data_IF_832565482027
#
_entry.id   IF_832565482027
#
_cell.length_a   1.000
_cell.length_b   1.000
_cell.length_c   1.000
_cell.angle_alpha   90.00
_cell.angle_beta   90.00
_cell.angle_gamma   90.00
#
_symmetry.space_group_name_H-M   'P 1'
#
loop_
_entity.id
_entity.type
_entity.pdbx_description
1 polymer ?
#
# COMPACT_ATOMS: atom_id res chain seq x y z
N UNK A 1 16.50 -1.20 23.59
CA UNK A 1 17.45 -1.35 22.30
C UNK A 1 16.21 -2.27 21.12
N UNK A 2 16.15 -1.78 19.99
CA UNK A 2 15.45 -2.38 18.87
C UNK A 2 16.49 -3.32 18.55
N UNK A 3 15.42 -4.54 18.48
CA UNK A 3 16.29 -5.87 17.36
C UNK A 3 16.71 -5.39 15.98
N UNK A 4 17.74 -5.38 15.14
CA UNK A 4 18.02 -5.24 14.02
C UNK A 4 17.91 -6.05 13.40
N UNK A 5 16.63 -6.63 12.79
CA UNK A 5 16.32 -7.76 12.11
C UNK A 5 14.73 -6.88 11.10
N UNK A 6 15.15 -7.11 9.61
CA UNK A 6 14.61 -6.39 8.84
C UNK A 6 12.84 -6.82 8.52
N UNK A 7 12.74 -8.13 9.00
CA UNK A 7 11.53 -9.20 8.58
C UNK A 7 10.68 -7.83 9.58
N UNK A 8 11.18 -8.50 11.15
CA UNK A 8 10.55 -7.98 12.54
C UNK A 8 10.46 -6.33 12.27
N UNK A 9 11.11 -5.34 12.04
CA UNK A 9 10.99 -3.98 11.64
C UNK A 9 9.94 -3.83 10.70
N UNK A 10 9.73 -3.97 9.95
CA UNK A 10 8.81 -4.04 8.51
C UNK A 10 7.95 -5.27 8.48
N UNK A 11 7.33 -5.78 9.69
CA UNK A 11 6.30 -6.91 9.10
C UNK A 11 5.58 -7.19 8.64
N UNK A 12 4.95 -5.26 8.69
CA UNK A 12 3.73 -4.96 7.79
C UNK A 12 3.65 -5.05 6.63
N UNK A 13 5.07 -4.30 6.12
CA UNK A 13 4.75 -4.45 4.83
C UNK A 13 5.48 -5.48 4.15
N UNK A 14 6.03 -6.39 4.70
CA UNK A 14 6.37 -7.55 4.34
C UNK A 14 4.84 -8.23 4.05
N UNK A 15 4.55 -8.52 4.98
CA UNK A 15 2.91 -9.00 5.15
C UNK A 15 1.72 -8.95 4.00
N UNK A 16 2.34 -7.47 3.82
CA UNK A 16 1.46 -7.25 2.50
C UNK A 16 1.71 -7.42 1.25
N UNK A 17 3.24 -7.38 1.07
CA UNK A 17 3.62 -8.08 0.06
C UNK A 17 3.19 -9.69 -0.50
N UNK A 18 3.40 -10.15 0.70
CA UNK A 18 2.59 -11.80 0.36
C UNK A 18 1.28 -11.97 0.29
N UNK A 19 0.76 -11.26 0.91
CA UNK A 19 -1.19 -11.38 0.35
C UNK A 19 -1.39 -10.84 -0.90
N UNK A 20 -0.26 -9.71 -1.61
CA UNK A 20 -0.59 -9.43 -2.59
C UNK A 20 0.14 -10.51 -3.65
N UNK A 21 0.99 -11.21 -3.18
CA UNK A 21 1.93 -12.57 -3.63
C UNK A 21 3.12 -11.20 -4.61
N UNK A 22 3.08 -10.28 -4.14
CA UNK A 22 4.52 -9.54 -4.93
C UNK A 22 5.86 -9.79 -4.01
N UNK A 23 5.73 -10.36 -2.94
CA UNK A 23 7.38 -10.69 -2.12
C UNK A 23 8.08 -11.31 -2.87
N UNK A 24 9.59 -10.87 -3.24
CA UNK A 24 10.70 -11.50 -3.47
C UNK A 24 11.20 -12.84 -3.42
N UNK A 25 10.61 -13.64 -2.22
CA UNK A 25 10.51 -14.74 -2.15
C UNK A 25 9.78 -16.04 -2.63
N UNK A 26 8.64 -15.25 -3.06
CA UNK A 26 7.62 -15.83 -3.55
C UNK A 26 7.54 -16.90 -5.15
N UNK A 27 7.50 -17.88 -4.85
CA UNK A 27 8.22 -18.56 -6.24
C UNK A 27 7.06 -18.69 -7.28
N UNK A 28 7.45 -17.97 -8.20
CA UNK A 28 6.48 -17.92 -9.72
C UNK A 28 6.14 -19.58 -9.98
N UNK A 29 5.25 -19.86 -9.81
CA UNK A 29 4.70 -21.31 -10.40
C UNK A 29 3.10 -21.52 -10.92
N UNK A 30 2.96 -22.51 -11.51
CA UNK A 30 1.58 -22.22 -11.92
C UNK A 30 0.30 -22.05 -11.35
N UNK A 31 0.80 -22.40 -9.88
CA UNK A 31 0.05 -21.96 -8.68
C UNK A 31 0.05 -20.81 -8.25
N UNK A 32 0.99 -20.28 -8.13
CA UNK A 32 1.37 -18.50 -7.82
C UNK A 32 -0.04 -17.60 -9.01
N UNK A 33 0.32 -18.35 -10.28
CA UNK A 33 -0.24 -17.47 -11.43
C UNK A 33 -1.90 -17.88 -11.45
N UNK A 34 -2.29 -19.23 -10.85
CA UNK A 34 -3.71 -19.40 -10.42
C UNK A 34 -4.14 -18.54 -9.17
N UNK A 35 -3.76 -18.39 -8.30
CA UNK A 35 -3.68 -17.38 -7.04
C UNK A 35 -3.86 -16.04 -7.87
N UNK A 36 -2.84 -15.82 -8.15
CA UNK A 36 -2.81 -14.13 -8.61
C UNK A 36 -3.95 -13.52 -9.59
N UNK A 37 -4.09 -14.95 -10.33
CA UNK A 37 -5.97 -14.46 -11.27
C UNK A 37 -6.92 -14.53 -10.40
N UNK A 38 -6.87 -15.37 -9.28
CA UNK A 38 -7.93 -15.33 -8.39
C UNK A 38 -8.03 -13.87 -7.25
N UNK A 39 -7.04 -12.98 -7.30
CA UNK A 39 -6.76 -11.91 -6.50
C UNK A 39 -7.18 -11.13 -7.62
N UNK A 40 -6.14 -10.68 -9.01
CA UNK A 40 -6.41 -9.78 -9.66
C UNK A 40 -7.66 -9.50 -10.28
N UNK A 41 -8.18 -10.83 -10.80
CA UNK A 41 -9.47 -11.15 -11.73
C UNK A 41 -10.80 -9.95 -11.18
N UNK A 42 -11.29 -9.98 -10.09
CA UNK A 42 -12.47 -9.21 -9.59
C UNK A 42 -11.39 -7.78 -9.26
N UNK A 43 -10.78 -7.42 -9.10
CA UNK A 43 -10.25 -6.15 -9.07
C UNK A 43 -9.98 -5.37 -10.36
N UNK A 44 -9.96 -6.28 -11.30
CA UNK A 44 -9.81 -5.80 -12.78
C UNK A 44 -10.88 -5.73 -13.45
N UNK A 45 -12.12 -6.11 -12.74
CA UNK A 45 -13.52 -6.32 -13.30
C UNK A 45 -14.05 -4.88 -12.31
N UNK A 46 -14.01 -4.84 -11.14
CA UNK A 46 -14.23 -3.60 -10.81
C UNK A 46 -13.40 -2.20 -11.47
N UNK A 47 -12.28 -2.43 -11.85
CA UNK A 47 -11.63 -0.70 -12.92
C UNK A 47 -12.66 -0.94 -14.29
N UNK A 48 -12.79 -2.46 -15.06
CA UNK A 48 -13.51 -2.01 -16.11
C UNK A 48 -15.12 -1.44 -15.82
N UNK A 49 -15.68 -1.98 -14.87
CA UNK A 49 -17.00 -1.20 -14.46
C UNK A 49 -16.76 -0.03 -14.07
N UNK A 50 -15.76 0.39 -13.25
CA UNK A 50 -15.91 1.89 -12.91
C UNK A 50 -15.39 3.03 -14.60
N UNK A 51 -14.64 2.31 -15.68
CA UNK A 51 -14.45 2.93 -16.66
C UNK A 51 -15.97 3.01 -17.16
N UNK A 52 -16.34 1.89 -17.36
CA UNK A 52 -18.11 1.97 -17.74
C UNK A 52 -18.76 2.85 -17.36
N UNK A 53 -18.59 3.11 -16.00
CA UNK A 53 -19.37 4.10 -15.22
C UNK A 53 -18.66 5.59 -15.21
N UNK A 54 -17.59 5.71 -15.49
CA UNK A 54 -17.03 7.63 -15.96
C UNK A 54 -17.79 7.16 -17.40
N UNK A 55 -17.55 6.11 -18.07
CA UNK A 55 -18.15 6.75 -19.53
C UNK A 55 -19.43 7.47 -19.72
N UNK A 56 -20.38 6.18 -18.57
CA UNK A 56 -21.45 6.85 -18.69
C UNK A 56 -21.87 8.29 -18.13
N UNK A 57 -21.40 8.92 -17.30
CA UNK A 57 -21.36 10.01 -16.37
C UNK A 57 -20.69 11.03 -17.51
N UNK A 58 -20.06 10.83 -18.80
CA UNK A 58 -19.19 11.92 -19.58
C UNK A 58 -20.39 11.60 -20.48
N UNK A 59 -21.39 10.95 -20.78
CA UNK A 59 -21.96 10.38 -22.28
C UNK A 59 -23.29 11.68 -21.57
N UNK A 60 -23.57 11.99 -19.94
CA UNK A 60 -24.97 12.75 -19.59
C UNK A 60 -24.50 14.22 -18.85
N UNK A 61 -23.46 14.27 -19.26
CA UNK A 61 -22.47 15.32 -18.87
C UNK A 61 -22.53 16.05 -17.49
N UNK A 62 -21.96 14.76 -16.85
CA UNK A 62 -22.12 14.82 -15.07
C UNK A 62 -20.89 14.87 -15.43
N UNK A 63 -19.97 16.12 -15.27
CA UNK A 63 -18.42 15.76 -15.22
C UNK A 63 -18.12 16.09 -13.96
N UNK A 64 -18.92 16.25 -12.72
CA UNK A 64 -18.18 15.97 -11.13
C UNK A 64 -18.70 14.37 -11.14
N UNK A 65 -19.16 13.93 -11.37
CA UNK A 65 -19.40 12.19 -11.28
C UNK A 65 -18.35 11.27 -12.19
N UNK A 66 -18.06 12.13 -13.33
CA UNK A 66 -17.28 11.20 -14.12
C UNK A 66 -15.92 11.51 -13.63
N UNK A 67 -15.09 12.94 -13.02
CA UNK A 67 -13.94 12.93 -12.17
C UNK A 67 -13.94 12.14 -10.89
N UNK A 68 -14.89 12.45 -10.34
CA UNK A 68 -15.05 11.36 -8.95
C UNK A 68 -14.65 9.99 -9.07
N UNK A 69 -14.98 9.38 -9.79
CA UNK A 69 -15.28 7.80 -10.78
C UNK A 69 -13.69 7.63 -11.25
N UNK A 70 -13.10 8.98 -11.69
CA UNK A 70 -11.88 8.72 -12.83
C UNK A 70 -10.61 8.51 -11.69
N UNK A 71 -10.34 8.70 -10.09
CA UNK A 71 -10.04 9.34 -9.74
C UNK A 71 -9.43 7.60 -9.53
N UNK A 72 -10.58 6.42 -8.84
CA UNK A 72 -10.04 5.38 -8.61
C UNK A 72 -9.39 4.81 -10.04
N UNK A 73 -9.28 5.22 -10.86
CA UNK A 73 -9.04 4.43 -12.85
C UNK A 73 -7.56 4.68 -13.04
N UNK A 74 -7.30 6.16 -12.28
CA UNK A 74 -5.94 5.77 -11.93
C UNK A 74 -4.97 5.36 -10.83
N UNK A 75 -5.37 5.51 -9.51
CA UNK A 75 -5.02 4.68 -8.77
C UNK A 75 -4.70 3.04 -9.07
N UNK A 76 -5.84 2.20 -10.06
CA UNK A 76 -5.42 1.31 -10.53
C UNK A 76 -4.63 1.05 -11.63
N UNK A 77 -4.30 1.96 -12.30
CA UNK A 77 -3.50 2.13 -13.26
C UNK A 77 -2.19 2.49 -12.95
N UNK A 78 -1.46 2.92 -11.54
CA UNK A 78 -0.77 3.53 -11.34
C UNK A 78 -0.24 1.93 -10.18
N UNK A 79 -0.97 1.39 -9.96
CA UNK A 79 -0.56 0.02 -8.98
C UNK A 79 -0.64 -1.00 -9.76
N UNK A 80 -0.68 -1.12 -10.71
CA UNK A 80 -1.08 -2.17 -11.51
C UNK A 80 0.36 -2.14 -11.95
N UNK A 81 1.03 -0.88 -12.67
CA UNK A 81 2.10 -0.44 -13.34
C UNK A 81 3.51 -0.71 -11.97
N UNK A 82 3.11 -0.65 -10.71
CA UNK A 82 4.09 -0.74 -9.80
C UNK A 82 4.06 -2.74 -9.30
N UNK A 83 2.97 -3.19 -9.14
CA UNK A 83 3.33 -4.36 -9.15
C UNK A 83 3.95 -5.01 -10.62
N UNK A 84 3.92 -4.54 -11.82
CA UNK A 84 3.85 -5.37 -13.17
C UNK A 84 5.72 -5.10 -12.51
N UNK A 85 6.27 -4.00 -12.59
CA UNK A 85 7.86 -3.56 -12.36
C UNK A 85 7.87 -4.17 -11.16
N UNK A 86 7.67 -4.59 -9.92
CA UNK A 86 8.02 -4.99 -8.78
C UNK A 86 8.43 -6.69 -8.88
N UNK A 87 7.45 -7.43 -9.70
CA UNK A 87 7.40 -8.50 -10.36
C UNK A 87 8.71 -8.74 -11.52
N UNK A 88 9.01 -7.86 -11.82
CA UNK A 88 9.96 -7.96 -13.24
C UNK A 88 11.26 -7.48 -12.44
N UNK A 89 11.03 -6.97 -11.18
CA UNK A 89 12.45 -6.70 -10.35
C UNK A 89 12.49 -6.97 -9.43
N UNK A 90 12.25 -8.27 -9.59
CA UNK A 90 12.16 -9.13 -8.17
C UNK A 90 13.40 -9.55 -7.49
N UNK A 91 14.62 -9.66 -8.35
CA UNK A 91 15.52 -10.30 -7.78
C UNK A 91 16.43 -9.33 -7.98
N UNK A 92 16.15 -7.52 -8.10
CA UNK A 92 16.96 -6.71 -7.84
C UNK A 92 15.91 -6.21 -6.08
N UNK A 93 14.95 -6.27 -5.99
CA UNK A 93 14.39 -5.99 -4.81
C UNK A 93 15.19 -7.28 -3.82
N UNK A 94 15.14 -8.57 -4.12
CA UNK A 94 15.70 -9.74 -3.20
C UNK A 94 17.00 -8.88 -2.79
N UNK A 95 17.92 -8.35 -3.73
CA UNK A 95 19.62 -8.26 -3.11
C UNK A 95 19.01 -6.99 -2.58
N UNK A 96 18.24 -5.90 -2.14
CA UNK A 96 18.13 -5.03 -1.74
C UNK A 96 17.73 -5.44 -0.29
N UNK A 97 16.81 -5.94 -0.53
CA UNK A 97 16.84 -6.84 1.16
C UNK A 97 17.60 -7.33 1.90
N UNK A 98 18.50 -8.40 1.24
CA UNK A 98 19.28 -9.02 1.54
C UNK A 98 20.92 -8.20 1.96
N UNK A 99 20.67 -7.44 1.32
CA UNK A 99 21.86 -6.31 1.57
C UNK A 99 21.87 -5.63 2.95
N UNK A 100 20.70 -5.08 3.05
CA UNK A 100 20.16 -4.28 4.56
C UNK A 100 20.01 -5.43 5.23
N UNK A 101 19.83 -6.78 5.44
CA UNK A 101 19.66 -7.99 6.10
C UNK A 101 21.17 -7.90 6.53
N UNK A 102 21.86 -8.48 5.60
CA UNK A 102 23.74 -8.06 5.78
C UNK A 102 24.00 -7.11 6.34
N UNK A 103 24.25 -5.92 6.14
CA UNK A 103 24.22 -4.80 7.02
C UNK A 103 23.76 -4.20 8.41
N UNK A 104 22.83 -4.88 8.84
CA UNK A 104 22.11 -4.98 10.38
C UNK A 104 22.90 -6.15 10.87
N UNK A 105 23.16 -7.12 10.49
CA UNK A 105 23.84 -8.32 10.91
C UNK A 105 25.46 -7.89 11.38
N UNK A 106 26.04 -7.17 10.61
CA UNK A 106 27.45 -6.32 10.71
C UNK A 106 27.34 -5.35 11.66
N UNK A 107 26.05 -4.78 11.35
CA UNK A 107 25.81 -3.29 12.86
C UNK A 107 25.75 -3.95 14.24
N UNK A 108 25.33 -5.55 14.50
CA UNK A 108 25.55 -5.55 15.42
C UNK A 108 27.15 -6.04 16.27
N UNK A 109 27.90 -6.09 15.52
CA UNK A 109 29.63 -6.28 15.98
C UNK A 109 30.06 -4.75 16.05
N UNK A 110 29.42 -3.76 15.46
CA UNK A 110 30.01 -2.04 15.66
C UNK A 110 29.89 -2.18 17.38
N UNK A 111 30.56 -0.87 17.70
CA UNK A 111 30.65 0.43 18.90
C UNK A 111 28.97 0.44 18.54
N UNK A 112 28.74 0.94 20.32
CA UNK A 112 27.05 1.16 20.05
C UNK A 112 27.13 2.88 19.71
N UNK A 113 28.09 3.90 19.57
CA UNK A 113 27.91 4.84 18.29
C UNK A 113 27.41 4.51 17.48
N UNK A 114 28.27 3.55 16.27
CA UNK A 114 27.47 3.60 15.05
C UNK A 114 26.31 2.38 14.89
N UNK A 115 26.50 2.02 16.29
CA UNK A 115 25.03 0.97 16.10
C UNK A 115 23.56 1.53 16.27
N UNK A 116 23.86 2.74 17.06
CA UNK A 116 22.65 3.35 17.30
C UNK A 116 22.06 4.59 16.38
N UNK A 117 23.18 4.92 15.45
CA UNK A 117 22.73 5.71 14.27
C UNK A 117 21.65 4.99 13.34
N UNK A 118 22.49 3.26 12.86
CA UNK A 118 21.69 2.30 12.16
C UNK A 118 20.17 2.24 12.76
N UNK A 119 20.25 1.90 13.87
CA UNK A 119 18.92 1.92 14.87
C UNK A 119 18.08 2.80 14.56
N UNK A 120 18.44 4.06 14.43
CA UNK A 120 17.53 5.64 14.64
C UNK A 120 16.91 5.53 13.01
N UNK A 121 17.64 5.44 12.01
CA UNK A 121 17.03 5.28 10.97
C UNK A 121 16.07 3.71 10.84
N UNK A 122 16.62 2.66 10.94
CA UNK A 122 15.80 1.66 10.93
C UNK A 122 14.26 2.12 11.70
N UNK A 123 14.48 2.50 12.84
CA UNK A 123 13.10 2.60 13.95
C UNK A 123 12.24 4.08 13.31
N UNK A 124 13.41 5.15 12.27
CA UNK A 124 12.77 6.01 12.02
C UNK A 124 11.59 5.55 10.34
N UNK A 125 12.40 4.55 9.51
CA UNK A 125 11.72 3.72 8.62
C UNK A 125 10.58 2.69 8.91
N UNK A 126 10.49 2.78 10.22
CA UNK A 126 9.60 1.97 10.81
C UNK A 126 8.27 2.93 10.80
N UNK A 127 8.67 3.60 11.38
CA UNK A 127 7.63 4.54 11.89
C UNK A 127 6.58 5.47 11.14
N UNK A 128 7.32 5.65 9.66
CA UNK A 128 7.05 6.03 8.21
C UNK A 128 6.08 5.06 7.66
N UNK A 129 6.65 3.64 7.52
CA UNK A 129 5.91 2.75 7.52
C UNK A 129 4.70 2.33 8.03
N UNK A 130 4.65 2.53 9.20
CA UNK A 130 2.97 2.43 10.42
C UNK A 130 2.39 3.44 9.54
N UNK A 131 2.62 5.07 10.01
CA UNK A 131 1.85 5.96 9.80
C UNK A 131 1.33 5.93 8.54
N UNK A 132 2.32 5.79 7.79
CA UNK A 132 1.45 5.09 6.09
C UNK A 132 0.32 4.64 6.34
N UNK A 133 0.52 2.88 6.79
CA UNK A 133 -0.44 1.96 7.18
C UNK A 133 -1.50 2.64 7.95
N UNK A 134 -1.74 3.45 9.23
CA UNK A 134 -2.29 4.06 9.82
C UNK A 134 -3.22 4.54 9.54
N UNK A 135 -2.36 5.39 7.91
CA UNK A 135 -3.38 6.27 7.27
C UNK A 135 -4.76 6.01 5.95
N UNK A 136 -4.18 4.73 5.53
CA UNK A 136 -4.47 4.26 4.49
C UNK A 136 -5.67 3.34 5.59
N UNK A 137 -5.70 2.70 6.82
CA UNK A 137 -6.64 2.30 7.40
C UNK A 137 -7.83 3.41 7.77
N UNK A 138 -7.35 4.13 8.28
CA UNK A 138 -7.84 5.21 8.65
C UNK A 138 -9.18 5.51 7.17
N UNK A 139 -8.75 5.64 6.24
CA UNK A 139 -9.13 6.07 4.74
C UNK A 139 -10.05 5.03 4.58
N UNK A 140 -10.53 3.74 4.35
CA UNK A 140 -11.09 2.52 4.31
C UNK A 140 -12.26 3.00 5.86
N UNK A 141 -11.67 3.19 6.71
CA UNK A 141 -12.38 3.24 7.81
C UNK A 141 -13.69 4.48 7.79
N UNK A 142 -13.16 5.59 7.13
CA UNK A 142 -13.85 6.76 6.81
C UNK A 142 -15.03 6.15 5.89
N UNK A 143 -14.46 5.74 4.71
CA UNK A 143 -15.43 5.51 3.44
C UNK A 143 -16.53 4.46 4.27
N UNK A 144 -16.41 3.48 4.93
CA UNK A 144 -17.26 2.23 5.45
C UNK A 144 -18.13 3.17 6.53
N UNK A 145 -17.29 4.28 7.57
CA UNK A 145 -18.72 5.26 8.52
C UNK A 145 -19.30 6.35 7.45
N UNK A 146 -19.18 6.26 6.79
CA UNK A 146 -19.96 7.58 5.64
C UNK A 146 -21.07 6.48 4.84
N UNK A 147 -20.95 5.40 4.91
CA UNK A 147 -21.64 4.34 4.27
C UNK A 147 -22.87 3.91 5.35
N UNK A 148 -22.22 3.99 6.58
CA UNK A 148 -23.05 3.65 7.71
C UNK A 148 -24.23 4.96 7.73
N UNK A 149 -23.52 6.24 8.22
CA UNK A 149 -24.26 7.07 8.91
C UNK A 149 -25.16 7.46 7.76
N UNK A 150 -24.80 7.21 6.52
CA UNK A 150 -25.65 7.76 5.56
C UNK A 150 -26.94 6.90 5.33
N UNK A 151 -26.70 5.44 5.28
CA UNK A 151 -28.06 4.57 5.28
C UNK A 151 -28.74 4.67 6.69
N UNK A 152 -28.16 5.07 7.66
CA UNK A 152 -29.00 5.79 8.92
C UNK A 152 -29.98 6.75 8.79
N UNK A 153 -28.85 7.77 8.10
CA UNK A 153 -29.90 9.14 7.63
C UNK A 153 -31.20 8.98 6.74
N UNK A 154 -30.45 8.27 5.61
CA UNK A 154 -31.86 8.12 4.65
C UNK A 154 -32.65 7.36 4.88
N UNK A 155 -32.34 6.53 5.45
CA UNK A 155 -33.82 5.14 5.88
C UNK A 155 -34.72 5.71 7.05
N UNK A 156 -33.97 7.24 7.79
CA UNK A 156 -35.04 7.70 8.99
C UNK A 156 -35.57 8.45 8.39
N UNK A 157 -35.24 9.45 6.86
CA UNK A 157 -36.44 10.60 6.71
C UNK A 157 -37.18 9.99 5.48
N UNK A 158 -36.65 8.80 5.16
CA UNK A 158 -37.47 8.06 3.86
C UNK A 158 -38.51 6.86 4.67
N UNK A 159 -38.39 6.71 5.69
CA UNK A 159 -39.24 5.78 6.54
C UNK A 159 -39.17 4.23 6.26
N UNK A 160 -38.61 4.07 5.14
CA UNK A 160 -38.24 2.91 4.12
C UNK A 160 -36.57 2.31 4.45
N UNK A 161 -36.27 1.16 4.45
CA UNK A 161 -34.35 0.89 4.44
C UNK A 161 -34.16 1.29 3.03
N UNK A 162 -33.46 2.40 3.17
CA UNK A 162 -32.41 2.82 2.35
C UNK A 162 -30.81 2.79 2.32
N UNK A 163 -30.35 1.90 1.41
CA UNK A 163 -28.78 1.59 1.71
C UNK A 163 -28.17 2.20 0.43
N UNK A 164 -26.92 2.56 1.25
CA UNK A 164 -25.90 3.93 0.58
C UNK A 164 -25.00 2.82 0.02
N UNK A 165 -24.82 2.88 -1.07
CA UNK A 165 -23.26 2.16 -1.60
C UNK A 165 -22.00 3.08 -0.83
N UNK A 166 -21.14 2.20 -0.94
CA UNK A 166 -19.17 2.44 -0.80
C UNK A 166 -18.95 4.12 -1.50
N UNK A 167 -19.21 3.13 -3.06
CA UNK A 167 -18.98 4.07 -4.36
C UNK A 167 -20.41 4.77 -4.63
N UNK A 168 -20.13 5.91 -5.04
CA UNK A 168 -21.14 6.41 -6.00
C UNK A 168 -20.60 6.07 -7.00
N UNK A 169 -21.15 4.40 -7.52
CA UNK A 169 -20.89 4.18 -9.31
C UNK A 169 -22.43 3.87 -9.88
N UNK A 170 -22.57 4.18 -10.96
CA UNK A 170 -23.41 3.91 -11.51
C UNK A 170 -23.15 1.99 -12.41
N UNK A 171 -23.73 1.60 -12.00
CA UNK A 171 -23.85 0.05 -12.44
C UNK A 171 -25.17 -0.13 -13.73
N UNK A 172 -24.86 -0.94 -14.83
CA UNK A 172 -26.03 -1.47 -15.87
C UNK A 172 -26.74 -2.02 -15.28
N UNK A 173 -27.99 -2.96 -16.36
CA UNK A 173 -28.67 -3.48 -15.98
C UNK A 173 -29.52 -3.17 -14.75
N UNK A 174 -30.40 -2.06 -14.46
CA UNK A 174 -30.98 -2.10 -13.11
C UNK A 174 -30.27 -2.20 -11.44
N UNK A 175 -28.79 -2.56 -11.77
CA UNK A 175 -28.52 -2.62 -10.40
C UNK A 175 -28.10 -1.39 -9.71
N UNK A 176 -27.52 -0.63 -10.47
CA UNK A 176 -27.90 0.77 -9.32
C UNK A 176 -29.10 0.98 -8.41
N UNK A 177 -30.27 0.80 -9.09
CA UNK A 177 -31.57 1.11 -8.48
C UNK A 177 -32.43 -0.22 -7.98
N UNK A 178 -31.66 -1.06 -8.09
CA UNK A 178 -32.04 -2.37 -7.01
C UNK A 178 -31.21 -2.62 -6.04
N UNK A 179 -30.03 -2.15 -5.93
CA UNK A 179 -29.67 -2.29 -4.57
C UNK A 179 -29.46 -1.17 -3.44
N UNK A 180 -30.22 -0.26 -3.86
CA UNK A 180 -30.91 0.56 -2.75
C UNK A 180 -31.48 -0.15 -2.04
N UNK A 181 -33.09 -0.75 -2.25
CA UNK A 181 -33.78 -1.28 -1.84
C UNK A 181 -33.63 -3.01 -1.39
N UNK A 182 -33.10 -3.56 -2.11
CA UNK A 182 -32.50 -5.30 -2.14
C UNK A 182 -31.21 -5.43 -1.82
N UNK A 183 -31.21 -5.95 -0.16
CA UNK A 183 -30.07 -6.22 0.11
C UNK A 183 -29.25 -7.65 -0.26
N UNK A 184 -30.03 -8.24 -0.91
CA UNK A 184 -29.14 -9.66 -1.81
C UNK A 184 -28.36 -9.18 -2.95
N UNK A 185 -28.66 -7.73 -3.63
CA UNK A 185 -28.26 -7.04 -4.39
C UNK A 185 -26.83 -6.45 -3.76
N UNK A 186 -27.57 -5.26 -3.03
CA UNK A 186 -26.72 -4.30 -2.12
C UNK A 186 -25.27 -5.25 -1.63
N UNK A 187 -25.28 -6.24 -0.62
CA UNK A 187 -24.49 -6.92 0.19
C UNK A 187 -23.22 -7.31 -0.99
N UNK A 188 -23.40 -8.02 -2.09
CA UNK A 188 -22.30 -8.37 -3.05
C UNK A 188 -21.46 -7.10 -3.49
N UNK A 189 -22.38 -6.06 -4.25
CA UNK A 189 -21.66 -5.15 -4.82
C UNK A 189 -20.91 -4.15 -3.73
N UNK A 190 -21.34 -4.40 -2.56
CA UNK A 190 -20.75 -3.32 -0.85
C UNK A 190 -19.53 -4.39 -1.12
N UNK A 191 -19.71 -5.35 -0.81
CA UNK A 191 -17.87 -6.57 -0.84
C UNK A 191 -16.99 -6.51 -1.98
N UNK A 192 -17.90 -5.78 -3.07
CA UNK A 192 -17.05 -5.70 -4.47
C UNK A 192 -16.24 -4.62 -4.32
N UNK A 193 -16.71 -3.61 -3.95
CA UNK A 193 -16.09 -2.03 -3.69
C UNK A 193 -15.43 -2.01 -2.50
N UNK A 194 -15.73 -2.53 -1.46
CA UNK A 194 -14.39 -3.00 -0.15
C UNK A 194 -13.71 -3.28 -0.50
N UNK A 195 -13.94 -4.86 -1.62
CA UNK A 195 -12.31 -5.54 -2.11
C UNK A 195 -11.52 -4.75 -2.72
N UNK A 196 -12.07 -4.46 -3.82
CA UNK A 196 -11.34 -3.02 -4.76
C UNK A 196 -10.54 -2.21 -4.11
N UNK A 197 -11.51 -1.46 -2.84
CA UNK A 197 -10.45 -0.48 -2.33
C UNK A 197 -9.55 -0.65 -1.14
N UNK A 198 -9.74 -2.00 -0.84
CA UNK A 198 -8.86 -3.08 0.72
C UNK A 198 -7.43 -3.16 -0.34
N UNK A 199 -7.98 -3.90 -1.50
CA UNK A 199 -6.53 -4.17 -1.95
C UNK A 199 -5.93 -3.55 -2.59
N UNK A 200 -6.36 -1.84 -2.82
CA UNK A 200 -5.28 -0.81 -3.74
C UNK A 200 -4.82 -0.25 -2.84
N UNK A 201 -5.27 -0.14 -1.38
CA UNK A 201 -4.72 0.28 -0.46
C UNK A 201 -3.38 -0.46 -0.07
N UNK A 202 -3.95 -1.84 0.26
CA UNK A 202 -2.35 -2.94 0.31
C UNK A 202 -1.61 -2.44 -1.24
N UNK A 203 -1.69 -2.18 -2.30
CA UNK A 203 -0.72 -2.10 -2.84
C UNK A 203 -0.04 -1.24 -3.01
N UNK A 204 -0.68 0.13 -2.42
CA UNK A 204 -0.29 1.80 -2.51
C UNK A 204 0.55 1.43 -1.43
N UNK A 205 0.42 0.53 0.27
CA UNK A 205 0.99 0.47 1.34
C UNK A 205 2.74 -0.15 1.17
N UNK A 206 2.74 -1.18 0.54
CA UNK A 206 4.15 -1.84 -0.04
C UNK A 206 4.98 -1.16 -0.73
N UNK A 207 3.99 -0.29 -1.97
CA UNK A 207 5.00 0.38 -3.21
C UNK A 207 5.25 1.47 -3.14
N UNK A 208 4.44 2.18 -2.15
CA UNK A 208 4.99 3.22 -1.28
C UNK A 208 6.22 3.54 -0.30
N UNK A 209 5.77 2.67 0.50
CA UNK A 209 6.88 2.69 1.48
C UNK A 209 8.21 1.79 1.81
N UNK A 210 8.75 0.76 0.17
CA UNK A 210 9.55 0.35 -0.18
C UNK A 210 10.92 1.37 -0.25
N UNK A 211 10.19 2.16 -1.00
CA UNK A 211 11.47 3.39 -1.52
C UNK A 211 11.73 4.21 -0.06
N UNK A 212 10.90 4.97 0.45
CA UNK A 212 11.42 5.28 1.82
C UNK A 212 12.24 4.24 3.08
N UNK A 213 11.47 3.10 3.09
CA UNK A 213 12.64 2.16 3.74
C UNK A 213 14.45 2.07 3.50
N UNK A 214 14.28 2.22 2.24
CA UNK A 214 15.80 1.86 1.14
C UNK A 214 16.34 2.97 1.54
N UNK A 215 15.98 4.19 0.94
CA UNK A 215 16.44 5.69 1.22
C UNK A 215 16.80 5.63 2.70
N UNK A 216 16.12 5.49 3.94
CA UNK A 216 16.26 5.46 4.60
C UNK A 216 17.75 5.12 5.42
N UNK A 217 17.81 3.12 5.08
CA UNK A 217 19.18 2.62 5.12
C UNK A 217 20.46 3.15 4.16
N UNK A 218 19.73 3.53 3.03
CA UNK A 218 21.04 4.17 2.68
C UNK A 218 21.80 5.39 3.27
N UNK A 219 20.94 6.37 3.99
CA UNK A 219 21.34 7.63 4.45
C UNK A 219 21.57 7.16 5.44
N UNK A 220 21.70 6.29 6.31
CA UNK A 220 22.29 5.37 8.01
C UNK A 220 23.96 5.00 7.36
N UNK A 221 23.77 4.41 6.05
CA UNK A 221 25.33 3.91 5.96
C UNK A 221 26.21 5.15 5.41
N UNK A 222 26.02 6.29 4.80
CA UNK A 222 26.28 7.34 4.20
C UNK A 222 27.07 7.94 5.63
N UNK A 223 25.84 8.40 6.40
CA UNK A 223 26.48 8.62 7.52
C UNK A 223 27.55 7.75 8.89
N UNK A 224 27.28 6.43 8.47
CA UNK A 224 28.72 5.85 9.42
C UNK A 224 29.95 6.29 8.01
N UNK A 225 29.68 6.25 6.62
CA UNK A 225 30.97 6.59 6.10
C UNK A 225 31.62 8.02 6.53
N UNK A 226 30.72 8.97 6.34
CA UNK A 226 31.20 10.17 7.35
C UNK A 226 31.72 10.00 8.76
N UNK A 227 31.12 9.33 9.46
CA UNK A 227 31.86 9.01 10.85
C UNK A 227 32.85 8.67 10.59
N UNK A 228 33.70 7.65 9.67
CA UNK A 228 34.80 6.80 9.18
C UNK A 228 35.62 7.84 8.90
N UNK A 229 35.49 8.54 7.51
CA UNK A 229 36.08 9.74 6.98
C UNK A 229 36.56 10.95 8.57
N UNK A 230 35.51 11.97 9.34
CA UNK A 230 35.99 12.20 10.49
C UNK A 230 37.00 11.23 11.33
N UNK A 231 36.81 10.07 11.59
CA UNK A 231 37.92 9.60 12.14
C UNK A 231 39.37 9.30 11.61
N UNK A 232 39.51 9.46 10.61
CA UNK A 232 40.56 9.70 9.98
C UNK A 232 41.53 10.83 9.73
N UNK A 233 40.92 11.65 9.54
CA UNK A 233 41.45 12.85 10.21
C UNK A 233 41.47 13.39 11.44
N UNK A 234 40.63 13.03 12.36
CA UNK A 234 41.10 13.17 13.63
C UNK A 234 42.30 12.61 14.10
N UNK A 235 42.92 11.28 13.62
CA UNK A 235 43.86 10.55 13.81
C UNK A 235 45.30 10.90 12.56
N UNK A 236 44.62 11.31 11.19
CA UNK A 236 45.98 12.30 10.62
C UNK A 236 46.47 13.50 10.66
N UNK A 237 45.84 14.28 12.42
CA UNK A 237 46.29 15.66 13.05
C UNK A 237 47.90 14.40 13.68
N UNK A 238 48.75 14.42 12.44
CA UNK A 238 50.24 14.29 12.57
C UNK A 238 51.01 15.69 12.43
N UNK A 239 50.56 17.14 13.30
CA UNK A 239 51.14 18.21 13.36
C UNK A 239 50.44 18.24 14.82
N UNK A 240 51.91 18.39 16.11
CA UNK A 240 52.54 18.77 15.93
C UNK A 240 53.87 18.14 16.53
N UNK A 241 54.82 17.83 15.97
CA UNK A 241 56.56 17.32 16.98
C UNK A 241 57.60 17.97 16.03
#
# INVERSE_FOLDING_TARGET
MVELNFEKIFKLVMICMKISQSHPETKINKYWALTSILILSPYTLSFLSLINCTQYYLTNDDFFNAFRNGVPIVYYTCMMLNFVILIKKRFELRNLIECTKSDYSKACGMDERRKHIIQGYAVTGRRVSLFLGYLLIISVSLFMAKTIFLTIYHSKRSGELRLTSFYEVYYPFNISELRVYNTWVYVPVYLFEVYFTGLTELLILWSTTLGPIFMLHACGQLELVKIQFDNIFENDNVDEN
#
